data_IF_708409460968
#
_entry.id   IF_708409460968
#
_cell.length_a   1.000
_cell.length_b   1.000
_cell.length_c   1.000
_cell.angle_alpha   90.00
_cell.angle_beta   90.00
_cell.angle_gamma   90.00
#
_symmetry.space_group_name_H-M   'P 1'
#
loop_
_entity.id
_entity.type
_entity.pdbx_description
1 polymer ?
#
# COMPACT_ATOMS: atom_id res chain seq x y z
N UNK A 1 12.20 -13.58 -29.50
CA UNK A 1 11.38 -13.40 -28.62
C UNK A 1 10.35 -12.17 -29.11
N UNK A 2 9.48 -12.69 -29.96
CA UNK A 2 8.68 -11.58 -30.37
C UNK A 2 7.59 -10.45 -29.56
N UNK A 3 7.49 -9.14 -29.55
CA UNK A 3 6.84 -8.95 -28.92
C UNK A 3 5.19 -8.31 -29.55
N UNK A 4 4.27 -8.38 -28.77
CA UNK A 4 2.49 -8.12 -29.44
C UNK A 4 2.40 -7.18 -28.29
N UNK A 5 2.03 -5.94 -28.93
CA UNK A 5 1.01 -4.89 -28.38
C UNK A 5 -0.31 -5.57 -27.76
N UNK A 6 -0.28 -5.58 -26.61
CA UNK A 6 -1.74 -6.14 -25.45
C UNK A 6 -2.66 -4.91 -25.81
N UNK A 7 -2.51 -4.36 -24.43
CA UNK A 7 -3.69 -2.88 -24.04
C UNK A 7 -2.86 -1.84 -23.36
N UNK A 8 -3.52 -0.92 -23.58
CA UNK A 8 -2.96 0.50 -22.75
C UNK A 8 -3.48 0.60 -21.31
N UNK A 9 -3.68 -0.07 -20.55
CA UNK A 9 -3.66 0.39 -19.29
C UNK A 9 -2.15 -0.85 -18.15
N UNK A 10 -2.60 -0.48 -16.96
CA UNK A 10 -1.16 -0.71 -16.29
C UNK A 10 -1.90 -2.08 -15.89
N UNK A 11 -0.93 -3.10 -16.22
CA UNK A 11 -1.39 -4.79 -15.57
C UNK A 11 -0.28 -5.65 -14.63
N UNK A 12 0.39 -4.70 -14.00
CA UNK A 12 0.74 -5.38 -12.57
C UNK A 12 2.65 -5.51 -12.90
N UNK A 13 3.23 -6.43 -11.89
CA UNK A 13 2.78 -6.70 -10.83
C UNK A 13 2.65 -4.86 -9.88
N UNK A 14 1.56 -5.07 -9.21
CA UNK A 14 1.60 -3.40 -8.11
C UNK A 14 1.20 -4.33 -6.59
N UNK A 15 1.79 -3.62 -5.40
CA UNK A 15 1.30 -3.92 -3.77
C UNK A 15 -0.07 -3.95 -3.97
N UNK A 16 -0.81 -4.72 -2.96
CA UNK A 16 -2.11 -4.37 -2.83
C UNK A 16 -2.04 -4.19 -1.58
N UNK A 17 -2.55 -3.12 -0.88
CA UNK A 17 -2.25 -2.58 0.37
C UNK A 17 -3.75 -1.81 0.86
N UNK A 18 -4.44 -1.37 1.80
CA UNK A 18 -5.01 -0.74 2.51
C UNK A 18 -4.76 0.57 3.08
N UNK A 19 -5.17 1.72 2.17
CA UNK A 19 -5.20 2.60 2.67
C UNK A 19 -6.32 3.18 3.48
N UNK A 20 -5.80 3.68 4.90
CA UNK A 20 -6.45 3.96 6.05
C UNK A 20 -6.84 5.84 6.40
N UNK A 21 -7.90 6.00 6.52
CA UNK A 21 -8.14 7.33 6.96
C UNK A 21 -9.90 7.48 7.58
N UNK A 22 -9.69 8.44 8.51
CA UNK A 22 -10.94 8.67 9.08
C UNK A 22 -11.77 9.73 8.48
N UNK A 23 -13.42 9.12 8.25
CA UNK A 23 -14.37 9.57 7.52
C UNK A 23 -15.54 9.67 8.61
N UNK A 24 -16.04 10.83 8.75
CA UNK A 24 -16.90 11.48 9.63
C UNK A 24 -16.51 10.61 10.56
N UNK A 25 -15.52 10.37 11.61
CA UNK A 25 -14.56 10.40 12.47
C UNK A 25 -15.03 8.77 13.23
N UNK A 26 -14.91 8.13 11.72
CA UNK A 26 -14.92 6.48 11.47
C UNK A 26 -13.71 5.99 11.22
N UNK A 27 -13.07 4.98 11.32
CA UNK A 27 -11.96 4.17 10.36
C UNK A 27 -13.16 3.69 9.28
N UNK A 28 -11.92 4.42 8.06
CA UNK A 28 -12.12 3.63 7.09
C UNK A 28 -11.09 3.04 6.30
N UNK A 29 -11.41 2.25 5.21
CA UNK A 29 -10.22 1.58 5.32
C UNK A 29 -10.59 1.09 3.06
N UNK A 30 -9.23 1.29 2.51
CA UNK A 30 -9.91 0.95 1.05
C UNK A 30 -8.65 0.20 -0.15
N UNK A 31 -8.97 -0.77 -0.54
CA UNK A 31 -7.61 -1.49 -0.79
C UNK A 31 -7.22 -0.92 -2.33
N UNK A 32 -5.80 -1.42 -2.83
CA UNK A 32 -5.56 0.31 -3.19
C UNK A 32 -4.13 -0.76 -4.12
N UNK A 33 -3.69 -0.66 -5.27
CA UNK A 33 -2.46 -0.84 -5.90
C UNK A 33 -1.64 0.37 -6.06
N UNK A 34 -2.40 1.76 -6.81
CA UNK A 34 -1.42 2.98 -6.64
C UNK A 34 -0.59 3.25 -5.45
N UNK A 35 0.18 2.46 -5.24
CA UNK A 35 0.82 2.88 -3.92
C UNK A 35 2.44 2.99 -3.78
N UNK A 36 3.45 3.85 -4.05
CA UNK A 36 4.65 3.17 -4.08
C UNK A 36 5.60 4.78 -3.35
N UNK A 37 6.72 3.76 -3.36
CA UNK A 37 8.12 5.48 -2.97
C UNK A 37 7.93 6.10 -3.84
N UNK A 38 8.27 7.67 -3.62
CA UNK A 38 8.86 8.82 -4.25
C UNK A 38 10.41 9.08 -4.05
N UNK A 39 10.38 9.37 -3.36
CA UNK A 39 12.22 8.83 -2.69
C UNK A 39 12.39 8.34 -1.95
N UNK A 40 13.99 8.41 -1.41
CA UNK A 40 14.37 8.01 -0.32
C UNK A 40 14.56 8.73 1.26
N UNK A 41 13.80 10.05 0.65
CA UNK A 41 13.83 10.82 2.23
C UNK A 41 12.66 10.12 2.91
N UNK A 42 11.80 10.32 3.41
CA UNK A 42 10.34 8.96 3.92
C UNK A 42 9.17 9.63 2.87
N UNK A 43 9.16 9.57 1.93
CA UNK A 43 8.10 9.76 1.24
C UNK A 43 7.57 8.90 -0.02
N UNK A 44 6.07 8.57 0.35
CA UNK A 44 5.27 7.43 -0.60
C UNK A 44 4.34 8.20 -1.17
N UNK A 45 3.67 7.93 -2.39
CA UNK A 45 2.28 8.16 -2.66
C UNK A 45 1.28 7.33 -2.52
N UNK A 46 -0.26 7.67 -2.36
CA UNK A 46 -0.98 6.60 -2.34
C UNK A 46 -2.05 7.60 -3.47
N UNK A 47 -2.50 6.74 -4.29
CA UNK A 47 -3.53 7.39 -5.71
C UNK A 47 -4.80 6.83 -5.23
N UNK A 48 -5.89 7.77 -4.94
CA UNK A 48 -7.58 7.39 -4.96
C UNK A 48 -8.16 7.94 -5.71
N UNK A 49 -9.10 7.38 -6.67
CA UNK A 49 -10.15 8.43 -7.01
C UNK A 49 -11.30 9.29 -6.08
N UNK A 50 -11.67 10.43 -6.99
CA UNK A 50 -11.73 11.61 -5.82
C UNK A 50 -13.23 11.48 -5.80
N UNK A 51 -13.81 10.52 -6.39
CA UNK A 51 -15.22 9.86 -5.89
C UNK A 51 -15.37 8.95 -4.49
N UNK A 52 -13.63 8.23 -3.80
CA UNK A 52 -13.31 7.41 -3.13
C UNK A 52 -14.16 8.10 -1.58
N UNK A 53 -14.51 7.28 -0.71
CA UNK A 53 -15.07 7.78 0.39
C UNK A 53 -13.58 8.05 1.55
N UNK A 54 -13.03 7.59 1.22
CA UNK A 54 -11.66 7.71 2.09
C UNK A 54 -11.04 8.87 1.78
N UNK A 55 -10.99 9.09 -0.21
CA UNK A 55 -10.63 10.65 0.11
C UNK A 55 -11.11 11.77 0.10
N UNK A 56 -12.38 11.64 1.11
CA UNK A 56 -12.77 12.47 1.66
C UNK A 56 -11.99 13.07 3.02
N UNK A 57 -11.55 11.85 4.11
CA UNK A 57 -11.20 11.69 4.83
C UNK A 57 -9.71 12.43 4.97
N UNK A 58 -9.05 11.36 3.58
CA UNK A 58 -7.77 12.22 3.58
C UNK A 58 -7.84 13.74 3.61
N UNK A 59 -8.41 14.69 2.85
CA UNK A 59 -7.99 15.69 2.40
C UNK A 59 -8.76 16.51 3.83
N UNK A 60 -9.65 15.89 4.47
CA UNK A 60 -10.54 16.37 5.78
C UNK A 60 -8.91 16.61 7.06
N UNK A 61 -8.27 15.49 7.16
CA UNK A 61 -7.41 15.14 8.08
C UNK A 61 -5.73 15.50 7.35
N UNK A 62 -5.99 15.30 6.75
CA UNK A 62 -4.32 15.51 5.89
C UNK A 62 -3.57 14.76 6.60
N UNK A 63 -3.92 13.57 6.43
CA UNK A 63 -2.84 12.17 6.92
C UNK A 63 -3.74 11.58 6.52
N UNK A 64 -3.19 9.80 6.21
CA UNK A 64 -3.51 8.59 5.63
C UNK A 64 -3.06 7.56 6.28
N UNK A 65 -2.94 6.28 6.12
CA UNK A 65 -2.24 5.20 7.16
C UNK A 65 -1.99 4.74 5.26
N UNK A 66 -0.87 3.89 5.65
CA UNK A 66 -0.92 2.71 4.64
C UNK A 66 -0.50 1.47 5.30
N UNK A 67 -1.21 0.42 5.10
CA UNK A 67 -1.63 -0.82 5.97
C UNK A 67 -0.85 -2.07 4.47
N UNK A 68 0.18 -3.09 5.18
CA UNK A 68 0.31 -4.26 4.32
C UNK A 68 -0.30 -4.98 4.99
N UNK A 69 -1.33 -5.62 3.99
CA UNK A 69 -1.48 -6.75 4.39
C UNK A 69 -0.83 -8.01 4.36
N UNK A 70 -1.21 -9.37 4.71
CA UNK A 70 -0.82 -10.32 4.39
C UNK A 70 -1.61 -11.60 3.98
N UNK A 71 -1.34 -12.41 3.00
CA UNK A 71 -2.16 -13.33 2.47
C UNK A 71 -3.39 -13.85 2.83
N UNK A 72 -3.04 -14.28 4.75
CA UNK A 72 -4.40 -14.44 5.44
C UNK A 72 -5.57 -13.49 5.35
N UNK A 73 -5.32 -11.93 5.01
CA UNK A 73 -6.33 -10.92 5.66
C UNK A 73 -6.58 -10.89 4.28
N UNK A 74 -6.45 -11.57 2.94
CA UNK A 74 -7.23 -11.51 0.93
C UNK A 74 -8.71 -10.92 1.17
N UNK A 75 -9.69 -11.80 1.88
CA UNK A 75 -10.96 -11.83 1.69
C UNK A 75 -11.15 -10.34 2.50
N UNK A 76 -11.11 -9.41 3.39
CA UNK A 76 -11.23 -8.45 4.10
C UNK A 76 -10.35 -7.75 3.26
N UNK A 77 -9.21 -7.85 3.03
CA UNK A 77 -8.77 -6.48 1.57
C UNK A 77 -9.61 -6.64 0.61
N UNK A 78 -9.42 -7.65 0.13
CA UNK A 78 -10.55 -7.32 -1.30
C UNK A 78 -12.04 -6.55 -0.98
N UNK A 79 -12.65 -7.43 0.29
CA UNK A 79 -13.89 -6.68 0.38
C UNK A 79 -13.95 -4.96 0.21
N UNK A 80 -12.81 -4.57 1.35
CA UNK A 80 -12.40 -2.91 1.14
C UNK A 80 -12.32 -2.69 -0.31
N UNK A 81 -11.84 -3.13 -1.37
CA UNK A 81 -11.92 -2.60 -2.43
C UNK A 81 -13.58 -2.74 -3.19
N UNK A 82 -13.92 -4.08 -2.59
CA UNK A 82 -15.37 -3.95 -3.58
C UNK A 82 -16.43 -3.16 -2.91
N UNK A 83 -16.49 -2.62 -2.22
CA UNK A 83 -17.38 -2.03 -1.31
C UNK A 83 -17.40 -0.54 -1.09
N UNK A 84 -17.64 0.24 -1.41
CA UNK A 84 -17.91 1.87 -1.17
C UNK A 84 -17.77 1.98 0.74
N UNK A 85 -17.42 2.92 1.17
CA UNK A 85 -17.91 3.23 2.75
C UNK A 85 -18.90 4.24 2.97
N UNK A 86 -19.38 4.28 1.76
CA UNK A 86 -20.73 5.51 1.88
C UNK A 86 -21.92 4.31 2.05
N UNK A 87 -21.84 2.82 1.12
CA UNK A 87 -22.92 1.66 1.63
C UNK A 87 -22.61 1.07 2.60
N UNK A 88 -21.23 0.56 3.26
CA UNK A 88 -21.39 -0.67 4.48
C UNK A 88 -19.85 0.50 5.36
N UNK A 89 -20.45 -0.10 6.69
CA UNK A 89 -19.37 0.52 7.37
C UNK A 89 -17.92 -0.48 7.64
N UNK A 90 -17.02 0.14 7.23
CA UNK A 90 -15.80 -0.88 7.03
C UNK A 90 -15.28 -0.70 8.45
N UNK A 91 -15.51 -0.23 9.32
CA UNK A 91 -14.97 0.25 10.84
C UNK A 91 -14.69 -1.13 11.71
N UNK A 92 -15.34 -1.83 11.32
CA UNK A 92 -15.43 -3.09 11.82
C UNK A 92 -14.65 -4.62 11.53
N UNK A 93 -14.48 -4.16 10.22
CA UNK A 93 -13.55 -5.07 9.28
C UNK A 93 -11.98 -5.62 9.73
N UNK A 94 -11.55 -4.51 10.48
CA UNK A 94 -10.22 -4.78 10.58
C UNK A 94 -10.34 -4.03 12.25
N UNK A 95 -9.20 -4.54 13.49
CA UNK A 95 -9.11 -3.81 14.73
C UNK A 95 -8.01 -2.56 14.66
N UNK A 96 -8.79 -1.34 14.39
CA UNK A 96 -7.89 0.03 14.01
C UNK A 96 -7.12 0.02 15.38
N UNK A 97 -6.20 0.77 15.08
CA UNK A 97 -5.32 1.20 16.34
C UNK A 97 -4.63 2.78 16.06
N UNK A 98 -4.19 3.63 16.64
CA UNK A 98 -3.81 4.94 16.35
C UNK A 98 -2.29 5.24 16.80
N UNK A 99 -1.20 5.48 16.18
CA UNK A 99 -0.52 6.49 17.19
C UNK A 99 -0.48 7.88 17.81
N UNK A 100 0.34 8.74 18.81
CA UNK A 100 -0.21 9.55 19.77
C UNK A 100 -0.25 10.47 18.87
N UNK A 101 -0.99 10.74 17.66
CA UNK A 101 -0.76 11.47 16.70
C UNK A 101 -2.38 11.84 16.71
N UNK A 102 -3.05 10.68 16.86
CA UNK A 102 -4.38 10.13 16.48
C UNK A 102 -5.03 10.57 15.19
N UNK A 103 -4.17 10.92 13.99
CA UNK A 103 -4.50 10.96 13.02
C UNK A 103 -5.54 10.39 11.79
N UNK A 104 -4.91 9.06 11.55
CA UNK A 104 -5.05 7.69 10.61
C UNK A 104 -5.16 6.48 11.77
N UNK A 105 -6.45 5.99 10.93
CA UNK A 105 -6.12 4.21 11.86
C UNK A 105 -5.17 4.04 10.83
N UNK A 106 -5.06 2.92 11.82
CA UNK A 106 -3.98 1.65 11.09
C UNK A 106 -4.69 0.45 11.48
N UNK A 107 -4.39 -0.35 10.58
CA UNK A 107 -4.89 -2.04 10.88
C UNK A 107 -3.60 -2.63 11.91
N UNK A 108 -4.63 -3.30 12.95
CA UNK A 108 -3.58 -4.14 13.96
C UNK A 108 -3.10 -5.52 13.68
N UNK A 109 -4.17 -6.02 12.60
CA UNK A 109 -3.65 -7.50 12.30
C UNK A 109 -2.84 -7.66 10.37
N UNK A 110 -2.54 -5.78 10.46
CA UNK A 110 -1.23 -5.86 9.19
C UNK A 110 -0.35 -6.01 9.87
N UNK A 111 1.18 -6.64 8.83
CA UNK A 111 2.07 -6.70 10.16
C UNK A 111 3.30 -5.74 10.21
N UNK A 112 2.99 -4.47 8.82
CA UNK A 112 3.27 -3.62 8.55
C UNK A 112 2.74 -2.40 8.00
N UNK A 113 2.68 -1.21 8.95
CA UNK A 113 2.10 -0.07 9.04
C UNK A 113 2.74 1.15 8.96
N UNK A 114 2.38 2.30 7.92
CA UNK A 114 3.27 3.93 7.72
C UNK A 114 2.13 4.49 8.03
N UNK A 115 2.42 5.34 9.09
CA UNK A 115 1.50 6.68 9.12
C UNK A 115 2.21 7.83 8.49
N UNK A 116 1.25 8.95 7.73
CA UNK A 116 2.15 9.81 6.61
C UNK A 116 1.20 10.71 6.89
N UNK A 117 1.90 12.03 7.42
CA UNK A 117 1.22 13.40 6.42
C UNK A 117 1.25 14.04 5.33
N UNK A 118 -0.20 14.18 4.88
CA UNK A 118 0.14 14.73 3.57
C UNK A 118 0.77 16.11 2.92
N UNK A 119 1.74 16.14 2.52
CA UNK A 119 2.74 17.02 2.06
C UNK A 119 2.58 17.72 0.58
N UNK A 120 1.79 16.91 -0.15
CA UNK A 120 1.62 17.76 -1.86
C UNK A 120 0.22 16.58 -1.87
N UNK A 121 -0.98 17.30 -2.52
CA UNK A 121 -1.95 16.93 -3.51
C UNK A 121 -1.94 16.67 -5.31
N UNK A 122 -1.44 15.68 -5.79
CA UNK A 122 -1.63 16.61 -7.22
C UNK A 122 -2.86 15.84 -8.38
N UNK A 123 -3.69 16.48 -8.91
CA UNK A 123 -4.99 15.94 -9.55
C UNK A 123 -4.62 15.47 -10.63
N UNK A 124 -4.60 14.25 -10.95
CA UNK A 124 -4.38 13.31 -12.08
C UNK A 124 -6.09 12.66 -12.71
N UNK A 125 -6.76 13.52 -13.45
CA UNK A 125 -7.38 13.19 -13.93
C UNK A 125 -8.95 13.52 -13.46
N UNK A 126 -9.39 11.76 -12.72
CA UNK A 126 -10.60 11.88 -11.86
C UNK A 126 -9.92 11.52 -10.07
N UNK A 127 -9.10 11.24 -10.33
CA UNK A 127 -7.91 11.30 -9.03
C UNK A 127 -7.08 11.94 -8.64
N UNK A 128 -6.46 11.79 -7.60
CA UNK A 128 -6.04 12.33 -6.39
C UNK A 128 -5.04 11.42 -6.04
N UNK A 129 -3.60 12.10 -6.36
CA UNK A 129 -2.16 11.47 -5.81
C UNK A 129 -1.88 12.47 -4.43
N UNK A 130 -1.69 11.29 -3.44
CA UNK A 130 -1.24 12.01 -2.52
C UNK A 130 0.23 12.10 -1.80
N UNK A 131 0.93 12.96 -1.98
CA UNK A 131 2.25 12.58 -1.24
C UNK A 131 2.23 12.52 -0.21
N UNK A 132 2.82 11.77 0.76
CA UNK A 132 2.98 11.58 2.10
C UNK A 132 4.44 11.42 3.18
N UNK A 133 4.77 12.40 3.66
CA UNK A 133 5.58 12.07 4.50
C UNK A 133 5.49 11.29 5.87
N UNK A 134 6.31 10.01 5.83
CA UNK A 134 6.19 9.18 6.69
C UNK A 134 6.52 9.40 7.90
N UNK A 135 5.47 9.86 8.88
CA UNK A 135 6.02 9.98 10.37
C UNK A 135 6.30 8.99 11.32
N UNK A 136 5.53 8.07 11.28
CA UNK A 136 5.52 6.91 11.77
C UNK A 136 5.80 5.17 11.49
N UNK A 137 6.23 4.46 11.45
CA UNK A 137 6.11 2.86 11.24
C UNK A 137 6.08 1.89 12.62
N UNK A 138 5.14 0.93 11.99
CA UNK A 138 4.97 0.14 13.34
C UNK A 138 5.07 -1.13 12.24
N UNK A 139 5.47 -2.02 12.96
CA UNK A 139 5.75 -3.44 12.30
C UNK A 139 5.10 -5.12 13.79
N UNK A 140 5.05 -5.68 13.15
CA UNK A 140 4.47 -6.88 14.22
C UNK A 140 5.99 -7.43 14.52
N UNK A 141 6.30 -7.73 15.72
CA UNK A 141 7.59 -8.10 16.40
C UNK A 141 7.52 -9.37 15.33
N UNK A 142 6.82 -10.44 15.30
CA UNK A 142 6.93 -11.89 14.80
C UNK A 142 7.15 -11.69 13.23
N UNK A 143 7.07 -10.65 12.53
CA UNK A 143 7.52 -10.25 11.14
C UNK A 143 8.72 -10.06 11.41
N UNK A 144 9.24 -9.50 12.08
CA UNK A 144 10.86 -8.88 11.59
C UNK A 144 12.00 -10.39 11.75
N UNK A 145 13.19 -9.70 11.22
CA UNK A 145 14.45 -10.69 11.21
C UNK A 145 15.72 -9.41 11.23
N UNK A 146 16.47 -10.04 12.62
CA UNK A 146 17.13 -9.18 13.09
C UNK A 146 16.88 -7.42 12.78
N UNK A 147 15.66 -7.48 13.50
CA UNK A 147 14.87 -5.56 13.69
C UNK A 147 14.68 -5.26 12.43
N UNK A 148 14.60 -6.00 10.82
CA UNK A 148 14.13 -5.41 9.87
C UNK A 148 12.81 -6.38 9.42
N UNK A 149 11.89 -5.60 8.65
CA UNK A 149 10.96 -6.44 8.17
C UNK A 149 11.33 -7.48 7.36
N UNK A 150 10.82 -9.16 7.39
CA UNK A 150 11.36 -9.70 6.81
C UNK A 150 9.70 -10.57 5.68
N UNK A 151 10.31 -10.11 4.41
CA UNK A 151 9.03 -10.19 3.43
C UNK A 151 8.53 -12.17 3.42
N UNK A 152 9.18 -12.73 3.98
CA UNK A 152 8.40 -14.10 3.92
C UNK A 152 7.73 -14.44 5.50
N UNK A 153 8.08 -13.64 5.93
CA UNK A 153 7.07 -13.44 7.42
C UNK A 153 5.72 -12.55 7.17
N UNK A 154 6.46 -11.42 6.92
CA UNK A 154 4.97 -10.23 6.25
C UNK A 154 4.21 -10.93 5.39
N UNK A 155 4.36 -12.09 4.67
CA UNK A 155 3.68 -12.77 3.26
C UNK A 155 2.60 -11.58 2.47
N UNK A 156 3.32 -10.35 2.09
CA UNK A 156 2.45 -9.70 1.46
C UNK A 156 2.03 -9.85 0.13
N UNK A 157 0.25 -9.21 0.17
CA UNK A 157 -0.37 -9.58 -1.38
C UNK A 157 -0.13 -8.89 -2.33
N UNK A 158 0.65 -9.37 -3.71
CA UNK A 158 0.84 -8.43 -4.93
C UNK A 158 -0.44 -8.74 -5.82
N UNK A 159 -1.03 -7.84 -6.36
CA UNK A 159 -1.71 -7.80 -7.89
C UNK A 159 -1.22 -7.67 -8.95
N UNK A 160 -1.35 -8.65 -10.19
CA UNK A 160 -1.12 -8.97 -11.35
C UNK A 160 -2.41 -9.87 -12.36
N UNK A 161 -2.64 -8.77 -13.39
CA UNK A 161 -3.29 -9.20 -14.18
C UNK A 161 -4.84 -9.31 -13.61
N UNK A 162 -5.48 -8.89 -12.74
CA UNK A 162 -6.49 -9.39 -12.14
C UNK A 162 -6.81 -10.44 -11.68
N UNK A 163 -5.29 -11.29 -10.77
CA UNK A 163 -5.15 -12.18 -9.63
C UNK A 163 -4.47 -11.58 -8.69
N UNK A 164 -4.95 -12.02 -7.33
CA UNK A 164 -3.82 -11.88 -5.92
C UNK A 164 -2.53 -12.89 -6.61
N UNK A 165 -1.09 -12.63 -5.58
CA UNK A 165 -0.12 -13.69 -5.76
C UNK A 165 0.27 -13.31 -4.25
N UNK A 166 1.31 -14.60 -3.67
CA UNK A 166 2.23 -13.91 -2.45
C UNK A 166 3.39 -13.77 -3.13
N UNK A 167 4.50 -13.46 -2.59
CA UNK A 167 5.66 -13.77 -2.52
C UNK A 167 6.42 -14.64 -2.74
N UNK A 168 6.95 -15.30 -3.84
CA UNK A 168 7.75 -16.35 -4.10
C UNK A 168 9.17 -16.11 -3.04
N UNK A 169 10.26 -16.52 -3.91
CA UNK A 169 11.14 -17.37 -2.80
C UNK A 169 12.27 -15.94 -3.25
N UNK A 170 12.97 -15.40 -1.98
CA UNK A 170 13.99 -14.12 -2.27
C UNK A 170 14.82 -15.06 -3.49
N UNK A 171 15.10 -14.03 -4.97
CA UNK A 171 16.13 -14.52 -5.78
C UNK A 171 17.71 -13.55 -5.66
N UNK A 172 17.36 -12.70 -4.83
CA UNK A 172 18.43 -11.94 -4.50
C UNK A 172 18.71 -10.77 -3.82
N UNK A 173 19.63 -10.39 -2.92
CA UNK A 173 19.74 -8.60 -2.42
C UNK A 173 20.17 -7.68 -3.49
N UNK A 174 18.92 -7.17 -2.93
CA UNK A 174 19.01 -5.68 -3.48
C UNK A 174 20.23 -4.93 -3.12
N UNK A 175 21.07 -4.45 -4.49
CA UNK A 175 22.13 -3.55 -5.07
C UNK A 175 23.79 -4.68 -4.88
N UNK A 176 23.19 -6.14 -4.91
CA UNK A 176 23.99 -7.15 -4.67
C UNK A 176 24.12 -8.16 -5.48
N UNK A 177 22.88 -8.21 -5.82
CA UNK A 177 22.58 -9.72 -6.86
C UNK A 177 23.27 -8.83 -8.27
N UNK A 178 23.77 -7.66 -8.53
CA UNK A 178 24.20 -7.06 -10.12
C UNK A 178 25.45 -7.02 -9.85
N UNK A 179 26.41 -7.11 -8.80
CA UNK A 179 28.19 -6.86 -8.10
C UNK A 179 28.34 -7.76 -9.43
N UNK A 180 28.66 -8.80 -9.74
CA UNK A 180 29.64 -9.26 -10.78
C UNK A 180 29.10 -9.64 -12.09
N UNK A 181 28.11 -8.66 -12.64
CA UNK A 181 27.63 -8.44 -13.75
C UNK A 181 28.26 -7.83 -14.92
N UNK A 182 29.00 -8.51 -16.07
CA UNK A 182 29.53 -8.00 -16.86
C UNK A 182 28.97 -7.54 -18.28
N UNK A 183 29.25 -6.72 -18.97
CA UNK A 183 28.35 -6.63 -20.26
C UNK A 183 29.01 -7.75 -21.09
N UNK A 184 27.55 -8.29 -22.50
CA UNK A 184 28.08 -9.02 -23.51
C UNK A 184 29.25 -7.99 -24.23
N UNK A 185 30.27 -8.36 -24.58
CA UNK A 185 30.83 -7.62 -25.84
C UNK A 185 29.71 -7.23 -27.39
N UNK A 186 29.91 -6.27 -27.05
CA UNK A 186 28.58 -5.70 -28.60
C UNK A 186 28.96 -6.36 -29.77
N UNK A 187 27.97 -6.52 -30.05
CA UNK A 187 27.73 -7.83 -31.69
C UNK A 187 28.36 -6.95 -32.90
#
# INVERSE_FOLDING_TARGET
MAKIKIQNRPVGPFPTVLAGADVNGKPNYTTIGACGVVCQDPVLYISLKGSHYSTAGVKENGFFSVNIPSSNLLQQTDYCGLVSGRNADKSAVFSSFYDELGKAPMIRECPLNFLCKVIQTIPVFDFEMFLGQIVAVYADESCLSGGQPDAKKMDPIIGVGGAYLDLGQVIGAVFKAGAGYKNPPAA
#
